data_IF_268014667418
#
_entry.id   IF_268014667418
#
_cell.length_a   1.000
_cell.length_b   1.000
_cell.length_c   1.000
_cell.angle_alpha   90.00
_cell.angle_beta   90.00
_cell.angle_gamma   90.00
#
_symmetry.space_group_name_H-M   'P 1'
#
loop_
_entity.id
_entity.type
_entity.pdbx_description
1 polymer ?
#
# COMPACT_ATOMS: atom_id res chain seq x y z
N UNK A 1 -0.27 1.22 39.31
CA UNK A 1 0.11 0.23 38.26
C UNK A 1 1.04 1.10 37.25
N UNK A 2 2.45 0.25 37.46
CA UNK A 2 3.33 0.99 36.31
C UNK A 2 2.85 0.31 34.87
N UNK A 3 2.90 1.39 34.62
CA UNK A 3 3.19 2.09 33.28
C UNK A 3 3.95 0.92 32.32
N UNK A 4 3.53 -0.22 31.49
CA UNK A 4 4.56 -0.88 30.83
C UNK A 4 5.61 -0.28 29.71
N UNK A 5 7.05 -0.38 30.24
CA UNK A 5 7.99 -0.35 29.24
C UNK A 5 7.72 -0.58 27.93
N UNK A 6 7.58 0.20 26.91
CA UNK A 6 7.48 -0.68 25.58
C UNK A 6 8.80 -1.69 25.57
N UNK A 7 8.35 -2.65 25.02
CA UNK A 7 9.77 -4.36 24.64
C UNK A 7 10.67 -3.03 23.30
N UNK A 8 11.32 -2.29 23.97
CA UNK A 8 12.37 -1.89 22.82
C UNK A 8 13.49 -2.19 23.62
N UNK A 9 14.49 -2.77 22.58
CA UNK A 9 15.84 -3.66 23.23
C UNK A 9 17.07 -2.27 22.83
N UNK A 10 16.33 -1.01 23.24
CA UNK A 10 17.55 -0.12 21.92
C UNK A 10 18.28 0.33 23.89
N UNK A 11 19.40 0.91 23.19
CA UNK A 11 20.60 1.47 24.01
C UNK A 11 19.85 2.22 24.47
N UNK A 12 20.29 2.75 26.16
CA UNK A 12 19.88 4.30 26.73
C UNK A 12 20.27 5.56 26.23
N UNK A 13 20.78 5.67 25.29
CA UNK A 13 21.58 6.66 23.90
C UNK A 13 20.45 6.77 23.24
N UNK A 14 19.84 5.66 22.42
CA UNK A 14 18.93 5.48 21.37
C UNK A 14 17.50 5.66 21.95
N UNK A 15 17.44 5.29 23.38
CA UNK A 15 15.68 5.23 24.09
C UNK A 15 15.93 6.87 24.07
N UNK A 16 16.81 7.90 24.29
CA UNK A 16 16.67 8.66 24.78
C UNK A 16 16.15 9.91 23.65
N UNK A 17 17.23 9.33 22.78
CA UNK A 17 16.79 10.25 21.30
C UNK A 17 15.16 9.67 21.19
N UNK A 18 15.40 8.12 21.18
CA UNK A 18 13.33 7.86 20.44
C UNK A 18 12.14 8.86 21.30
N UNK A 19 12.65 9.07 22.57
CA UNK A 19 11.54 9.71 23.52
C UNK A 19 11.43 11.08 23.01
N UNK A 20 12.73 11.83 23.05
CA UNK A 20 12.94 13.19 22.69
C UNK A 20 12.02 13.11 21.32
N UNK A 21 12.38 12.45 20.21
CA UNK A 21 12.45 12.68 18.61
C UNK A 21 10.35 12.46 18.63
N UNK A 22 9.55 11.32 19.90
CA UNK A 22 8.69 11.44 19.64
C UNK A 22 7.76 12.37 20.59
N UNK A 23 8.28 12.96 21.48
CA UNK A 23 7.93 13.98 21.93
C UNK A 23 7.64 15.20 21.00
N UNK A 24 8.66 15.08 20.18
CA UNK A 24 8.13 17.21 19.28
C UNK A 24 7.58 16.70 18.30
N UNK A 25 7.78 15.07 17.14
CA UNK A 25 6.36 14.82 16.56
C UNK A 25 5.15 14.93 17.26
N UNK A 26 4.86 14.94 18.21
CA UNK A 26 3.34 14.85 19.02
C UNK A 26 3.12 16.55 18.99
N UNK A 27 4.46 17.08 19.44
CA UNK A 27 4.52 18.60 19.77
C UNK A 27 3.98 19.32 18.08
N UNK A 28 4.46 19.24 17.18
CA UNK A 28 4.17 18.62 15.43
C UNK A 28 2.94 18.96 15.33
N UNK A 29 2.04 17.56 15.84
CA UNK A 29 0.90 17.43 16.12
C UNK A 29 1.07 16.22 14.95
N UNK A 30 1.71 15.14 14.91
CA UNK A 30 1.71 14.23 14.27
C UNK A 30 1.11 13.25 15.01
N UNK A 31 -0.14 12.17 14.72
CA UNK A 31 -0.44 11.51 14.96
C UNK A 31 -0.56 10.42 14.63
N UNK A 32 0.59 9.16 14.99
CA UNK A 32 1.42 8.29 14.62
C UNK A 32 0.67 6.51 15.61
N UNK A 33 0.99 5.99 15.29
CA UNK A 33 0.86 4.17 16.32
C UNK A 33 1.82 4.29 16.95
N UNK A 34 1.70 3.75 18.21
CA UNK A 34 2.57 3.24 19.01
C UNK A 34 3.94 2.43 18.27
N UNK A 35 4.89 2.88 18.39
CA UNK A 35 6.31 2.41 17.31
C UNK A 35 7.20 1.75 18.22
N UNK A 36 7.63 0.28 17.95
CA UNK A 36 8.48 -0.55 18.42
C UNK A 36 9.65 -0.64 17.45
N UNK A 37 10.73 -0.19 18.12
CA UNK A 37 12.18 -0.61 17.46
C UNK A 37 13.11 -1.49 17.89
N UNK A 38 13.27 -2.05 17.00
CA UNK A 38 13.76 -3.65 17.32
C UNK A 38 15.26 -2.84 16.44
N UNK A 39 16.41 -3.01 17.12
CA UNK A 39 18.09 -3.27 16.34
C UNK A 39 18.26 -4.63 15.90
N UNK A 40 18.43 -4.40 14.49
CA UNK A 40 19.00 -5.90 13.97
C UNK A 40 20.37 -6.03 13.24
N UNK A 41 20.80 -7.02 13.45
CA UNK A 41 22.16 -7.39 12.86
C UNK A 41 21.82 -7.21 11.28
N UNK A 42 23.06 -7.19 10.15
CA UNK A 42 22.92 -7.35 8.93
C UNK A 42 22.29 -8.33 8.38
N UNK A 43 22.34 -9.54 8.75
CA UNK A 43 21.63 -10.80 8.47
C UNK A 43 20.24 -11.03 8.28
N UNK A 44 19.87 -10.80 9.37
CA UNK A 44 18.47 -10.90 10.33
C UNK A 44 17.77 -9.53 9.63
N UNK A 45 18.39 -8.01 9.27
CA UNK A 45 17.33 -7.10 8.79
C UNK A 45 16.95 -7.94 7.14
N UNK A 46 18.45 -8.50 6.67
CA UNK A 46 18.17 -8.93 5.35
C UNK A 46 17.44 -9.97 4.96
N UNK A 47 17.18 -11.16 6.21
CA UNK A 47 16.49 -12.15 6.23
C UNK A 47 14.54 -11.24 6.38
N UNK A 48 14.55 -10.46 7.25
CA UNK A 48 13.53 -10.16 7.33
C UNK A 48 12.68 -9.15 6.11
N UNK A 49 13.43 -8.10 5.64
CA UNK A 49 13.18 -7.59 3.93
C UNK A 49 13.05 -8.31 3.09
N UNK A 50 13.38 -9.70 3.05
CA UNK A 50 13.16 -10.66 2.32
C UNK A 50 11.84 -11.33 2.18
N UNK A 51 11.66 -11.38 3.27
CA UNK A 51 10.32 -11.75 3.92
C UNK A 51 8.93 -10.48 4.00
N UNK A 52 9.55 -9.33 3.09
CA UNK A 52 8.62 -7.98 2.82
C UNK A 52 8.36 -7.30 4.59
N UNK A 53 9.39 -7.54 5.38
CA UNK A 53 9.25 -6.98 6.62
C UNK A 53 8.78 -8.11 7.78
N UNK A 54 8.08 -9.04 7.27
CA UNK A 54 7.56 -10.00 8.61
C UNK A 54 8.46 -11.08 9.02
N UNK A 55 8.84 -11.04 10.11
CA UNK A 55 9.53 -12.20 10.58
C UNK A 55 8.63 -13.82 10.32
N UNK A 56 8.01 -13.84 9.98
CA UNK A 56 7.06 -15.32 9.63
C UNK A 56 6.79 -14.86 8.32
N UNK A 57 6.47 -15.73 7.20
CA UNK A 57 6.25 -16.05 6.20
C UNK A 57 5.83 -17.54 5.84
N UNK A 58 5.17 -17.86 4.77
CA UNK A 58 5.06 -19.38 4.48
C UNK A 58 5.97 -19.51 3.50
N UNK A 59 6.57 -21.00 3.82
CA UNK A 59 7.50 -21.36 3.03
C UNK A 59 7.17 -21.15 1.83
N UNK A 60 8.46 -20.91 0.63
CA UNK A 60 8.59 -20.44 -0.61
C UNK A 60 9.81 -20.32 -0.90
N UNK A 61 10.36 -20.59 -2.09
CA UNK A 61 11.86 -20.38 -2.81
C UNK A 61 11.99 -19.13 -3.00
N UNK A 62 11.19 -18.30 -2.92
CA UNK A 62 11.12 -16.50 -3.91
C UNK A 62 11.91 -16.03 -2.48
N UNK A 63 11.48 -16.16 -1.47
CA UNK A 63 12.16 -15.52 -0.27
C UNK A 63 13.55 -15.53 -0.12
N UNK A 64 14.12 -16.91 -0.73
CA UNK A 64 15.54 -17.52 -0.89
C UNK A 64 16.00 -16.07 -1.85
N UNK A 65 15.57 -16.58 -2.83
CA UNK A 65 16.08 -15.42 -4.22
C UNK A 65 16.08 -14.24 -3.81
N UNK A 66 15.50 -13.79 -2.97
CA UNK A 66 15.05 -12.01 -2.80
C UNK A 66 16.11 -11.68 -1.94
N UNK A 67 16.56 -12.98 -0.96
CA UNK A 67 17.41 -12.63 0.21
C UNK A 67 18.87 -12.69 -0.37
N UNK A 68 19.08 -13.68 -1.09
CA UNK A 68 20.19 -13.50 -2.28
C UNK A 68 20.58 -12.52 -2.86
N UNK A 69 19.58 -11.86 -3.27
CA UNK A 69 19.69 -10.40 -4.16
C UNK A 69 19.97 -9.21 -3.07
N UNK A 70 19.16 -9.59 -2.56
CA UNK A 70 19.32 -8.16 -0.74
C UNK A 70 20.43 -8.28 -0.19
N UNK A 71 21.19 -9.54 0.15
CA UNK A 71 22.10 -9.64 0.69
C UNK A 71 23.82 -8.88 -0.08
N UNK A 72 23.63 -9.69 -1.72
CA UNK A 72 24.54 -9.48 -2.59
C UNK A 72 24.73 -8.04 -2.82
N UNK A 73 23.75 -7.01 -3.39
CA UNK A 73 23.73 -6.03 -3.10
C UNK A 73 24.07 -4.78 -2.12
N UNK A 74 23.93 -5.67 -0.86
CA UNK A 74 24.44 -4.72 0.29
C UNK A 74 25.84 -5.07 0.45
N UNK A 75 26.42 -6.21 0.27
CA UNK A 75 27.92 -6.58 0.63
C UNK A 75 28.59 -5.91 -0.57
N UNK A 76 28.01 -5.31 -1.75
CA UNK A 76 28.61 -4.40 -2.65
C UNK A 76 28.48 -3.02 -2.76
N UNK A 77 28.10 -2.63 -1.81
CA UNK A 77 27.63 -1.07 -1.04
C UNK A 77 26.73 -0.45 -2.38
N UNK A 78 26.07 -1.62 -2.91
CA UNK A 78 24.98 -0.53 -4.33
C UNK A 78 23.30 -0.79 -3.13
N UNK A 79 23.31 -0.84 -2.12
CA UNK A 79 21.88 -0.11 -1.57
C UNK A 79 22.22 -0.51 0.08
N UNK A 80 22.07 -0.03 0.84
CA UNK A 80 21.98 -0.63 2.01
C UNK A 80 20.33 -0.24 2.30
N UNK A 81 19.43 -1.55 3.64
CA UNK A 81 18.44 -1.02 4.22
C UNK A 81 18.78 -0.21 5.11
N UNK A 82 18.75 1.22 5.53
CA UNK A 82 18.17 1.82 6.59
C UNK A 82 17.67 1.64 7.92
N UNK A 83 16.41 1.28 7.26
CA UNK A 83 15.23 1.03 7.83
C UNK A 83 14.52 -0.05 7.35
N UNK A 84 13.20 -0.58 8.04
CA UNK A 84 12.28 -1.30 8.17
C UNK A 84 10.79 -0.68 8.32
N UNK A 85 10.22 -0.84 7.81
CA UNK A 85 8.63 -0.07 8.87
C UNK A 85 7.64 -0.49 8.66
N UNK A 86 7.12 -1.78 9.06
CA UNK A 86 5.66 -2.29 9.05
C UNK A 86 4.31 -1.76 9.50
N UNK A 87 3.11 -1.54 8.62
CA UNK A 87 2.22 -0.73 9.06
C UNK A 87 1.06 -1.59 9.81
N UNK A 88 1.81 -1.57 11.14
CA UNK A 88 0.66 -2.42 11.88
C UNK A 88 0.28 -1.55 13.39
N UNK A 89 -0.58 -2.15 13.87
CA UNK A 89 -0.61 -1.40 15.48
C UNK A 89 -0.64 -2.64 16.73
N UNK A 90 0.75 -2.83 17.12
CA UNK A 90 1.61 -1.42 16.88
C UNK A 90 2.70 -1.54 16.26
N UNK A 91 3.30 -0.33 15.67
CA UNK A 91 4.33 -0.43 14.35
C UNK A 91 5.41 -0.61 14.59
N UNK A 92 6.15 -1.55 13.81
CA UNK A 92 7.39 -2.04 13.97
C UNK A 92 8.05 -1.25 13.19
N UNK A 93 9.68 -1.26 13.57
CA UNK A 93 10.72 -0.37 12.85
C UNK A 93 11.77 -1.48 13.59
N UNK A 94 12.89 -1.40 11.91
CA UNK A 94 13.44 -2.60 12.64
C UNK A 94 14.65 -1.09 11.98
N UNK A 95 15.95 -1.04 12.90
CA UNK A 95 17.28 -0.36 12.96
C UNK A 95 18.14 -1.04 12.41
N UNK A 96 18.94 -1.03 11.25
CA UNK A 96 20.49 -1.60 11.70
C UNK A 96 21.50 -1.07 12.43
N UNK A 97 21.84 -2.72 13.17
CA UNK A 97 22.73 -2.16 13.95
C UNK A 97 24.14 -1.08 13.76
N UNK A 98 24.54 -1.01 12.74
CA UNK A 98 25.88 -0.68 11.96
C UNK A 98 25.69 0.70 11.27
N UNK A 99 24.28 1.84 11.91
CA UNK A 99 24.25 2.47 11.50
C UNK A 99 25.27 3.75 13.03
N UNK A 100 25.12 4.39 12.17
CA UNK A 100 25.51 5.55 13.16
C UNK A 100 24.50 6.50 14.16
N UNK A 101 24.93 7.15 15.42
CA UNK A 101 23.77 7.71 16.28
C UNK A 101 23.21 8.67 15.35
N UNK A 102 24.03 9.05 14.22
CA UNK A 102 23.05 9.93 13.50
C UNK A 102 22.28 9.79 12.65
N UNK A 103 22.79 8.99 11.82
CA UNK A 103 21.62 7.91 11.06
C UNK A 103 20.42 7.08 11.58
N UNK A 104 20.70 6.72 13.07
CA UNK A 104 19.54 6.14 14.19
C UNK A 104 18.63 7.06 14.10
N UNK A 105 19.01 8.78 14.61
CA UNK A 105 17.98 9.48 15.01
C UNK A 105 17.37 10.22 13.64
N UNK A 106 18.02 10.02 12.40
CA UNK A 106 17.19 10.83 11.15
C UNK A 106 16.53 9.51 11.20
N UNK A 107 16.80 8.38 11.10
CA UNK A 107 15.25 6.91 10.67
C UNK A 107 14.47 6.85 11.89
N UNK A 108 14.82 7.36 13.03
CA UNK A 108 13.83 7.37 13.88
C UNK A 108 12.98 8.40 13.99
N UNK A 109 13.37 9.74 13.23
CA UNK A 109 12.42 10.36 12.82
C UNK A 109 11.31 10.37 11.45
N UNK A 110 11.94 9.56 10.48
CA UNK A 110 11.59 9.54 9.24
C UNK A 110 10.50 8.12 9.58
N UNK A 111 10.78 7.18 10.61
CA UNK A 111 9.63 6.00 10.78
C UNK A 111 8.43 6.76 11.61
N UNK A 112 8.80 7.97 12.21
CA UNK A 112 7.05 8.65 12.79
C UNK A 112 6.42 9.32 11.66
N UNK A 113 7.39 9.74 10.92
CA UNK A 113 6.68 10.02 9.67
C UNK A 113 5.62 9.19 8.86
N UNK A 114 6.66 7.66 8.51
CA UNK A 114 5.83 7.03 7.94
C UNK A 114 4.68 6.61 9.12
N UNK A 115 4.75 6.44 10.23
CA UNK A 115 3.46 6.09 11.10
C UNK A 115 2.33 6.91 11.22
N UNK A 116 2.95 8.09 11.14
CA UNK A 116 1.72 9.33 10.94
C UNK A 116 1.20 8.83 9.58
N UNK A 117 1.68 9.06 8.76
CA UNK A 117 1.20 8.59 7.09
C UNK A 117 0.43 7.37 7.06
N UNK A 118 0.68 6.78 7.66
CA UNK A 118 -0.58 4.99 7.45
C UNK A 118 -1.28 4.99 8.51
N UNK A 119 -1.30 6.36 9.57
CA UNK A 119 -2.38 6.18 10.33
C UNK A 119 -3.51 7.05 9.84
N UNK A 120 -2.98 8.29 8.66
CA UNK A 120 -4.30 9.29 8.32
C UNK A 120 -4.61 9.16 7.19
N UNK A 121 -3.70 7.94 6.59
CA UNK A 121 -4.15 7.67 4.86
C UNK A 121 -5.09 7.36 4.34
N UNK A 122 -5.97 7.34 3.74
CA UNK A 122 -7.21 6.45 3.40
C UNK A 122 -7.12 5.47 2.82
N UNK A 123 -6.24 4.90 1.86
CA UNK A 123 -5.79 4.00 1.20
C UNK A 123 -5.45 3.05 2.91
N UNK A 124 -4.10 3.34 3.21
CA UNK A 124 -3.85 2.36 4.51
C UNK A 124 -5.20 2.13 5.60
N UNK A 125 -6.21 3.11 5.64
CA UNK A 125 -7.62 3.15 6.89
C UNK A 125 -8.06 1.68 6.15
N UNK A 126 -7.84 0.88 4.99
CA UNK A 126 -8.77 -0.05 5.20
C UNK A 126 -7.91 -1.43 4.90
N UNK A 127 -6.33 -1.36 5.38
CA UNK A 127 -5.42 -2.52 5.61
C UNK A 127 -5.70 -3.84 7.15
N UNK A 128 -5.36 -4.41 7.00
CA UNK A 128 -5.19 -5.39 8.54
C UNK A 128 -4.06 -5.01 9.12
N UNK A 129 -4.82 -4.01 10.49
CA UNK A 129 -3.67 -3.60 11.79
C UNK A 129 -2.96 -4.30 12.28
N UNK A 130 -3.36 -5.89 11.80
CA UNK A 130 -2.37 -6.69 13.00
C UNK A 130 -2.03 -7.91 11.80
N UNK A 131 -1.45 -7.45 10.60
CA UNK A 131 -1.24 -7.88 9.75
C UNK A 131 -0.01 -8.97 9.68
N UNK A 132 0.89 -9.10 11.29
CA UNK A 132 2.02 -9.65 11.76
C UNK A 132 1.03 -10.86 12.36
N UNK A 133 0.02 -11.01 12.80
CA UNK A 133 -0.46 -11.93 13.27
C UNK A 133 -0.90 -12.81 11.71
N UNK A 134 -1.61 -12.10 10.83
CA UNK A 134 -2.23 -13.09 9.93
C UNK A 134 -1.42 -13.64 8.96
N UNK A 135 -0.25 -12.74 8.65
CA UNK A 135 0.95 -13.23 8.05
C UNK A 135 1.73 -14.88 8.75
N UNK A 136 1.83 -15.28 10.11
CA UNK A 136 2.04 -15.88 10.89
C UNK A 136 0.83 -17.23 10.54
N UNK A 137 -0.31 -16.70 11.05
CA UNK A 137 -1.52 -17.54 10.56
C UNK A 137 -1.75 -18.39 9.16
N UNK A 138 -1.32 -17.52 7.75
CA UNK A 138 -1.16 -17.50 6.50
C UNK A 138 0.23 -18.60 6.36
N UNK A 139 1.42 -18.25 6.89
CA UNK A 139 2.43 -19.61 7.29
C UNK A 139 2.22 -20.77 7.69
N UNK A 140 1.17 -21.06 8.82
CA UNK A 140 0.72 -22.11 9.64
C UNK A 140 -0.07 -23.03 8.66
N UNK A 141 -1.22 -22.16 8.13
CA UNK A 141 -2.42 -23.06 6.63
C UNK A 141 -1.16 -23.25 5.84
N UNK A 142 -0.39 -22.81 5.28
CA UNK A 142 0.22 -23.33 4.01
C UNK A 142 1.18 -24.36 4.54
N UNK A 143 1.87 -24.36 5.43
CA UNK A 143 2.73 -25.56 6.37
C UNK A 143 2.06 -26.56 5.88
N UNK A 144 0.80 -26.65 7.34
CA UNK A 144 -0.68 -27.63 6.83
C UNK A 144 -1.01 -28.36 5.86
N UNK A 145 -0.91 -27.52 4.68
CA UNK A 145 -1.57 -27.92 3.28
C UNK A 145 0.12 -28.67 2.57
N UNK A 146 0.95 -28.45 2.92
CA UNK A 146 2.88 -28.87 2.87
C UNK A 146 2.38 -30.30 2.32
N UNK A 147 1.93 -30.30 4.15
CA UNK A 147 2.26 -31.84 5.20
C UNK A 147 1.11 -32.52 4.76
N UNK A 148 0.02 -32.50 4.11
CA UNK A 148 -1.08 -32.85 3.61
C UNK A 148 -1.43 -33.67 2.16
N UNK A 149 -0.21 -32.56 1.09
CA UNK A 149 -1.33 -32.68 -0.12
C UNK A 149 0.86 -32.65 -1.07
N UNK A 150 1.76 -32.63 -0.13
CA UNK A 150 2.81 -32.84 -0.54
C UNK A 150 4.06 -31.55 -1.07
N UNK A 151 5.12 -31.14 -0.50
CA UNK A 151 5.69 -29.65 -0.75
C UNK A 151 5.57 -29.50 -2.83
N UNK A 152 5.99 -30.21 -3.50
CA UNK A 152 6.19 -29.91 -4.63
C UNK A 152 4.69 -29.17 -5.32
N UNK A 153 3.72 -29.97 -5.15
CA UNK A 153 1.94 -29.68 -5.42
C UNK A 153 1.61 -28.43 -4.72
N UNK A 154 1.78 -28.38 -3.60
CA UNK A 154 1.47 -26.97 -3.35
C UNK A 154 2.39 -25.76 -3.63
N UNK A 155 3.78 -25.93 -3.63
CA UNK A 155 4.66 -24.74 -4.25
C UNK A 155 4.25 -24.48 -5.74
N UNK A 156 4.37 -25.43 -6.72
CA UNK A 156 3.77 -25.31 -7.90
C UNK A 156 2.50 -24.44 -7.91
N UNK A 157 1.38 -24.46 -6.96
CA UNK A 157 -0.44 -23.90 -7.08
C UNK A 157 0.35 -22.50 -6.83
N UNK A 158 1.35 -22.31 -5.86
CA UNK A 158 1.48 -21.19 -4.94
C UNK A 158 1.98 -20.30 -5.96
N UNK A 159 3.10 -20.77 -6.79
CA UNK A 159 3.86 -20.07 -7.90
C UNK A 159 3.12 -19.65 -8.80
N UNK A 160 1.89 -20.43 -9.13
CA UNK A 160 0.80 -19.81 -10.11
C UNK A 160 0.10 -18.99 -9.94
N UNK A 161 -0.47 -18.98 -8.55
CA UNK A 161 -0.76 -17.74 -7.60
C UNK A 161 -0.37 -16.39 -7.66
N UNK A 162 1.46 -16.65 -7.63
CA UNK A 162 2.27 -15.41 -7.22
C UNK A 162 2.48 -14.59 -8.68
N UNK A 163 2.67 -15.82 -9.75
CA UNK A 163 2.89 -15.16 -11.39
C UNK A 163 1.87 -14.01 -11.61
N UNK A 164 0.27 -14.18 -10.82
CA UNK A 164 -0.95 -12.94 -10.94
C UNK A 164 -1.08 -12.40 -9.68
N UNK A 165 -0.46 -12.25 -8.74
CA UNK A 165 -0.35 -11.87 -7.66
C UNK A 165 -1.32 -10.14 -7.34
N UNK A 166 -0.57 -9.44 -8.49
CA UNK A 166 -0.70 -8.17 -9.00
C UNK A 166 -2.32 -7.67 -9.75
N UNK A 167 -3.01 -8.74 -10.04
CA UNK A 167 -4.13 -8.69 -10.73
C UNK A 167 -5.37 -8.44 -10.49
N UNK A 168 -4.88 -7.21 -8.96
CA UNK A 168 -6.56 -7.27 -7.55
C UNK A 168 -6.43 -5.59 -8.60
N UNK A 169 -7.92 -5.39 -7.90
CA UNK A 169 -8.42 -4.01 -8.25
C UNK A 169 -8.32 -3.58 -7.05
N UNK A 170 -6.93 -2.37 -7.06
CA UNK A 170 -6.71 -2.09 -5.67
C UNK A 170 -8.18 -0.99 -5.46
N UNK A 171 -8.52 -0.71 -6.30
CA UNK A 171 -9.86 0.36 -6.09
C UNK A 171 -11.02 -0.74 -5.32
N UNK A 172 -11.34 -1.68 -5.40
CA UNK A 172 -12.12 -2.42 -4.82
C UNK A 172 -12.40 -2.51 -3.44
N UNK A 173 -11.60 -2.19 -2.58
CA UNK A 173 -12.03 -1.65 -1.61
C UNK A 173 -12.73 -0.62 -1.29
N UNK A 174 -12.87 0.12 -1.74
CA UNK A 174 -13.80 1.48 -1.59
C UNK A 174 -14.84 1.46 -2.18
N UNK A 175 -15.13 0.54 -3.43
CA UNK A 175 -16.46 0.45 -3.88
C UNK A 175 -16.64 -0.77 -3.14
N UNK A 176 -17.82 -0.19 -2.29
CA UNK A 176 -18.69 -1.29 -1.17
C UNK A 176 -18.99 -2.67 -2.68
N UNK A 177 -18.84 -3.51 -1.48
CA UNK A 177 -18.80 -5.06 -2.02
C UNK A 177 -20.04 -4.71 -3.08
N UNK A 178 -20.07 -5.37 -4.48
CA UNK A 178 -20.83 -5.23 -5.26
C UNK A 178 -22.02 -5.83 -4.99
N UNK A 179 -23.12 -4.59 -4.74
CA UNK A 179 -24.41 -5.26 -4.37
C UNK A 179 -24.78 -6.44 -5.24
N UNK A 180 -25.10 -7.50 -4.51
CA UNK A 180 -25.22 -8.89 -5.57
C UNK A 180 -26.39 -8.29 -6.46
N UNK A 181 -26.05 -9.19 -7.37
CA UNK A 181 -26.54 -8.53 -8.71
C UNK A 181 -27.98 -8.12 -8.63
N UNK A 182 -28.24 -7.35 -8.50
CA UNK A 182 -29.61 -6.49 -8.42
C UNK A 182 -30.40 -7.56 -9.53
N UNK A 183 -31.12 -8.07 -9.02
CA UNK A 183 -31.87 -9.17 -9.91
C UNK A 183 -32.97 -7.82 -10.89
N UNK A 184 -31.88 -7.12 -11.08
CA UNK A 184 -32.43 -6.33 -12.83
C UNK A 184 -32.54 -7.17 -13.59
N UNK A 185 -33.35 -8.38 -13.23
CA UNK A 185 -33.83 -8.74 -14.38
C UNK A 185 -35.24 -7.64 -14.62
N UNK A 186 -34.45 -6.18 -15.28
CA UNK A 186 -35.02 -4.98 -15.49
C UNK A 186 -36.78 -5.59 -16.32
N UNK A 187 -37.75 -5.36 -15.78
CA UNK A 187 -38.67 -5.24 -16.81
C UNK A 187 -38.71 -4.54 -18.14
N UNK A 188 -38.64 -5.04 -18.97
CA UNK A 188 -38.44 -4.68 -20.22
C UNK A 188 -39.71 -3.43 -20.59
N UNK A 189 -39.10 -2.17 -20.52
CA UNK A 189 -39.46 -0.84 -20.46
C UNK A 189 -39.07 -0.30 -21.91
N UNK A 190 -40.33 0.08 -22.73
CA UNK A 190 -40.12 0.38 -24.03
C UNK A 190 -39.58 1.93 -24.12
N UNK A 191 -38.82 2.49 -24.83
CA UNK A 191 -38.88 3.96 -24.81
C UNK A 191 -39.74 4.76 -25.46
N UNK A 192 -40.67 5.08 -24.79
CA UNK A 192 -41.57 5.75 -25.18
C UNK A 192 -41.60 7.08 -24.91
N UNK A 193 -42.08 8.25 -26.60
CA UNK A 193 -42.01 9.25 -26.66
C UNK A 193 -43.16 10.04 -25.98
N UNK A 194 -43.14 11.02 -25.10
CA UNK A 194 -44.15 11.75 -24.32
C UNK A 194 -45.47 11.91 -25.40
N UNK A 195 -46.71 11.18 -25.31
CA UNK A 195 -47.27 11.84 -26.08
C UNK A 195 -48.79 11.65 -25.34
N UNK A 196 -49.86 12.34 -25.64
CA UNK A 196 -51.21 12.51 -25.55
C UNK A 196 -51.98 11.23 -26.04
N UNK A 197 -53.02 10.32 -24.94
CA UNK A 197 -53.90 9.06 -25.35
C UNK A 197 -53.87 9.26 -26.65
N UNK A 198 -54.73 9.86 -27.69
CA UNK A 198 -54.73 9.65 -28.64
C UNK A 198 -53.61 9.79 -29.90
N UNK A 199 -52.26 10.20 -29.68
CA UNK A 199 -51.43 10.90 -30.49
C UNK A 199 -50.81 9.35 -30.15
N UNK A 200 -51.03 8.83 -28.77
CA UNK A 200 -49.82 7.70 -28.35
C UNK A 200 -49.72 6.17 -29.76
N UNK A 201 -50.70 6.39 -30.65
CA UNK A 201 -50.37 5.15 -31.65
C UNK A 201 -49.63 5.57 -32.94
N UNK A 202 -50.03 6.89 -32.89
CA UNK A 202 -49.16 7.46 -34.12
C UNK A 202 -47.32 8.20 -33.62
N UNK A 203 -47.32 8.74 -33.12
CA UNK A 203 -46.22 8.90 -31.77
C UNK A 203 -45.18 7.54 -31.56
N UNK A 204 -45.76 6.39 -30.67
CA UNK A 204 -45.25 5.23 -30.40
C UNK A 204 -46.15 3.99 -31.09
N UNK A 205 -45.25 3.94 -32.45
CA UNK A 205 -45.90 2.81 -33.42
C UNK A 205 -46.28 1.20 -32.82
N UNK A 206 -46.77 0.90 -33.10
CA UNK A 206 -46.76 -0.62 -32.27
C UNK A 206 -45.51 -1.62 -32.69
N UNK A 207 -45.19 -1.64 -33.93
CA UNK A 207 -43.91 -1.79 -34.96
C UNK A 207 -42.87 -1.73 -34.53
N UNK A 208 -42.35 -0.37 -33.97
CA UNK A 208 -41.49 0.15 -33.36
C UNK A 208 -41.05 -0.67 -31.86
N UNK A 209 -42.46 -0.67 -30.93
CA UNK A 209 -42.56 -1.12 -29.68
C UNK A 209 -42.00 -2.94 -29.70
N UNK A 210 -43.00 -3.60 -30.48
CA UNK A 210 -41.97 -4.88 -30.81
C UNK A 210 -40.97 -4.33 -31.26
N UNK A 211 -40.17 -4.15 -32.11
CA UNK A 211 -38.72 -4.10 -32.71
C UNK A 211 -38.07 -3.73 -31.52
N UNK A 212 -38.08 -2.87 -30.21
CA UNK A 212 -37.73 -2.76 -29.12
C UNK A 212 -37.78 -3.78 -28.56
N UNK A 213 -38.87 -4.73 -28.25
CA UNK A 213 -38.53 -5.94 -27.24
C UNK A 213 -37.58 -6.66 -27.74
N UNK A 214 -38.27 -7.45 -29.43
CA UNK A 214 -37.37 -8.30 -30.14
C UNK A 214 -35.80 -8.23 -29.92
N UNK A 215 -35.24 -7.00 -29.70
CA UNK A 215 -33.81 -6.52 -29.53
C UNK A 215 -33.74 -6.59 -28.28
N UNK A 216 -34.23 -6.06 -27.36
CA UNK A 216 -33.65 -6.44 -26.02
C UNK A 216 -34.14 -7.80 -25.67
N UNK A 217 -34.69 -8.47 -26.07
CA UNK A 217 -34.68 -10.16 -25.87
C UNK A 217 -33.53 -10.85 -26.35
N UNK A 218 -32.78 -10.46 -27.14
CA UNK A 218 -31.51 -10.75 -28.17
C UNK A 218 -30.50 -10.13 -27.61
N UNK A 219 -30.54 -9.16 -26.96
CA UNK A 219 -29.68 -8.24 -26.19
C UNK A 219 -29.55 -8.99 -24.25
N UNK A 220 -30.51 -9.34 -24.10
CA UNK A 220 -30.65 -10.38 -22.61
C UNK A 220 -30.41 -12.03 -22.99
N UNK A 221 -30.20 -12.46 -24.33
CA UNK A 221 -29.90 -14.07 -24.51
C UNK A 221 -28.50 -13.37 -24.59
N UNK A 222 -28.01 -12.50 -25.24
CA UNK A 222 -26.29 -12.12 -25.40
C UNK A 222 -25.95 -12.24 -24.09
N UNK A 223 -26.24 -11.25 -23.05
CA UNK A 223 -25.90 -11.23 -22.15
C UNK A 223 -25.95 -12.09 -21.25
N UNK A 224 -27.00 -13.05 -21.01
CA UNK A 224 -26.82 -14.47 -20.18
C UNK A 224 -26.20 -15.13 -21.05
N UNK A 225 -25.33 -15.11 -21.89
CA UNK A 225 -24.57 -16.00 -22.84
C UNK A 225 -23.12 -15.07 -22.58
N UNK A 226 -22.60 -13.83 -22.13
CA UNK A 226 -21.56 -13.36 -21.21
C UNK A 226 -21.38 -13.57 -20.46
N UNK A 227 -19.84 -14.24 -20.30
CA UNK A 227 -19.07 -14.49 -19.16
C UNK A 227 -17.70 -14.16 -18.98
N UNK A 228 -17.65 -13.66 -18.10
CA UNK A 228 -18.15 -12.55 -16.48
C UNK A 228 -19.21 -12.10 -17.04
N UNK A 229 -20.18 -11.62 -16.51
CA UNK A 229 -21.42 -10.81 -16.89
C UNK A 229 -21.11 -9.19 -17.15
N UNK A 230 -19.94 -8.79 -16.17
CA UNK A 230 -19.36 -7.56 -16.13
C UNK A 230 -17.78 -7.55 -16.22
N UNK A 231 -17.14 -7.12 -17.21
CA UNK A 231 -15.92 -7.03 -16.95
C UNK A 231 -15.54 -6.75 -15.15
N UNK A 232 -13.89 -7.69 -15.02
CA UNK A 232 -13.72 -7.72 -13.68
C UNK A 232 -12.73 -7.66 -13.69
N UNK A 233 -11.93 -6.44 -13.00
CA UNK A 233 -10.39 -6.29 -12.90
C UNK A 233 -9.79 -7.11 -11.56
N UNK A 234 -10.73 -7.54 -10.67
CA UNK A 234 -10.18 -8.57 -9.67
C UNK A 234 -9.79 -10.02 -10.41
N UNK A 235 -8.48 -10.20 -10.85
CA UNK A 235 -8.67 -11.59 -11.40
C UNK A 235 -8.42 -12.84 -10.51
N UNK A 236 -7.54 -12.25 -9.21
CA UNK A 236 -7.44 -13.19 -8.35
C UNK A 236 -9.38 -13.42 -7.46
N UNK A 237 -10.14 -12.61 -7.18
CA UNK A 237 -11.01 -12.90 -7.18
C UNK A 237 -11.79 -13.81 -7.77
N UNK A 238 -12.09 -13.02 -9.36
CA UNK A 238 -12.61 -13.49 -9.92
C UNK A 238 -12.58 -15.41 -10.21
N UNK A 239 -11.39 -15.46 -10.04
CA UNK A 239 -10.59 -16.87 -10.20
C UNK A 239 -11.20 -17.89 -8.70
N UNK A 240 -10.99 -17.17 -7.37
CA UNK A 240 -12.01 -17.42 -6.25
C UNK A 240 -13.35 -17.90 -6.80
N UNK A 241 -13.91 -17.27 -6.84
CA UNK A 241 -15.48 -17.17 -7.49
C UNK A 241 -15.87 -18.03 -8.63
N UNK A 242 -15.22 -18.69 -9.39
CA UNK A 242 -15.16 -19.44 -10.63
C UNK A 242 -14.81 -20.21 -11.10
N UNK A 243 -13.31 -20.56 -10.82
CA UNK A 243 -12.38 -21.85 -10.82
C UNK A 243 -12.95 -22.82 -10.29
N UNK A 244 -12.45 -24.48 -10.89
CA UNK A 244 -13.09 -25.50 -9.98
C UNK A 244 -11.89 -25.75 -9.32
N UNK A 245 -12.14 -25.42 -7.92
CA UNK A 245 -10.56 -25.02 -7.09
C UNK A 245 -10.74 -26.09 -6.10
N UNK A 246 -9.58 -27.16 -5.74
CA UNK A 246 -10.02 -27.94 -4.42
C UNK A 246 -10.07 -26.83 -2.91
N UNK A 247 -10.34 -27.05 -2.09
CA UNK A 247 -10.40 -26.45 -0.80
C UNK A 247 -9.42 -25.21 -0.39
N UNK A 248 -7.84 -26.09 -0.38
CA UNK A 248 -6.92 -25.56 0.06
C UNK A 248 -6.06 -24.65 -1.24
N UNK A 249 -6.50 -24.78 -2.55
CA UNK A 249 -6.20 -24.39 -3.36
C UNK A 249 -7.03 -22.74 -3.82
N UNK A 250 -8.18 -23.06 -3.02
CA UNK A 250 -8.94 -21.55 -3.04
C UNK A 250 -8.15 -20.77 -1.69
N UNK A 251 -7.71 -21.53 -0.52
CA UNK A 251 -7.62 -20.87 0.76
C UNK A 251 -6.05 -20.50 0.41
N UNK A 252 -5.26 -20.74 -0.30
CA UNK A 252 -4.18 -20.16 -0.86
C UNK A 252 -3.92 -19.34 -1.87
N UNK A 253 -5.12 -19.38 -2.78
CA UNK A 253 -4.85 -18.14 -3.62
C UNK A 253 -5.90 -16.97 -2.74
N UNK A 254 -6.42 -17.30 -1.72
CA UNK A 254 -7.13 -16.35 -0.97
C UNK A 254 -5.82 -15.80 0.10
N UNK A 255 -5.03 -16.56 0.28
CA UNK A 255 -4.23 -16.05 1.25
C UNK A 255 -3.34 -15.02 -0.19
N UNK A 256 -2.95 -15.39 -0.90
CA UNK A 256 -1.73 -14.59 -2.18
C UNK A 256 -2.70 -12.92 -2.33
N UNK A 257 -4.63 -13.49 -2.63
CA UNK A 257 -5.02 -12.23 -2.77
C UNK A 257 -4.86 -11.11 -1.32
N UNK A 258 -5.45 -11.88 -0.24
CA UNK A 258 -5.01 -10.93 1.05
C UNK A 258 -3.83 -10.12 1.09
N UNK A 259 -3.07 -10.66 1.04
CA UNK A 259 -1.59 -10.37 1.52
C UNK A 259 -1.29 -9.02 -0.03
N UNK A 260 -1.77 -9.62 -1.13
CA UNK A 260 -1.61 -8.37 -2.48
C UNK A 260 -2.51 -7.19 -1.98
N UNK A 261 -3.65 -7.42 -1.26
CA UNK A 261 -4.48 -5.86 -0.98
C UNK A 261 -3.54 -4.98 0.30
N UNK A 262 -3.04 -5.73 1.33
CA UNK A 262 -2.28 -5.48 2.21
C UNK A 262 -1.06 -4.62 1.55
N UNK A 263 -0.30 -4.94 0.49
CA UNK A 263 0.77 -4.02 0.04
C UNK A 263 0.51 -2.68 -0.73
N UNK A 264 -0.30 -3.61 -1.91
CA UNK A 264 -1.03 -2.39 -2.91
C UNK A 264 -1.54 -0.77 -2.02
N UNK A 265 -0.98 -0.18 -1.30
CA UNK A 265 -1.69 1.16 -0.60
C UNK A 265 0.27 1.47 -0.47
N UNK A 266 0.56 0.86 -0.24
CA UNK A 266 2.33 0.73 -0.07
C UNK A 266 2.78 1.06 -1.92
N UNK A 267 2.34 0.29 -2.59
CA UNK A 267 3.10 0.64 -3.96
C UNK A 267 2.30 2.30 -4.43
N UNK A 268 1.12 1.99 -4.16
CA UNK A 268 0.07 3.47 -4.94
C UNK A 268 0.63 4.56 -4.60
N UNK A 269 0.91 4.51 -3.20
CA UNK A 269 0.70 5.89 -2.48
C UNK A 269 2.28 6.39 -2.13
N UNK A 270 3.29 5.67 -2.64
CA UNK A 270 4.98 5.08 -2.35
C UNK A 270 5.63 6.98 -2.15
N UNK A 271 5.35 7.91 -3.44
CA UNK A 271 5.98 8.71 -3.51
C UNK A 271 5.46 9.86 -2.34
N UNK A 272 4.49 9.51 -1.85
CA UNK A 272 3.66 10.58 -0.98
C UNK A 272 3.94 9.84 0.76
N UNK A 273 4.52 9.03 0.96
CA UNK A 273 4.57 8.44 1.96
C UNK A 273 5.82 8.17 2.24
N UNK A 274 6.66 8.48 0.77
CA UNK A 274 8.57 8.59 1.50
C UNK A 274 8.67 10.05 1.67
N UNK A 275 7.71 10.95 0.80
CA UNK A 275 8.06 12.27 0.57
C UNK A 275 7.34 13.04 1.90
N UNK A 276 6.29 12.38 2.67
CA UNK A 276 5.83 12.88 4.18
C UNK A 276 6.99 12.40 5.21
N UNK A 277 7.81 11.14 4.77
CA UNK A 277 8.59 10.75 6.00
C UNK A 277 9.80 11.83 5.47
N UNK A 278 10.19 11.99 4.68
CA UNK A 278 11.64 13.08 3.88
C UNK A 278 11.10 14.23 4.71
N UNK A 279 9.66 14.55 4.31
CA UNK A 279 9.37 16.01 5.40
C UNK A 279 10.01 16.31 6.84
N UNK A 280 9.30 15.24 7.13
CA UNK A 280 9.46 15.47 8.69
C UNK A 280 10.96 15.03 9.40
N UNK A 281 11.55 14.07 8.58
CA UNK A 281 13.07 13.94 9.42
C UNK A 281 13.36 14.93 9.09
N UNK A 282 13.88 15.49 8.10
CA UNK A 282 14.20 16.51 7.62
C UNK A 282 14.22 18.22 8.22
N UNK A 283 13.00 18.27 8.41
CA UNK A 283 12.33 19.25 9.67
C UNK A 283 13.04 18.88 11.05
N UNK A 284 12.55 17.72 11.36
CA UNK A 284 12.94 17.57 12.74
C UNK A 284 14.39 17.30 13.01
N UNK A 285 15.17 16.99 12.30
CA UNK A 285 16.83 16.61 12.17
C UNK A 285 17.39 18.38 12.23
N UNK A 286 17.22 19.15 11.79
CA UNK A 286 18.06 20.39 11.13
C UNK A 286 17.10 21.01 12.14
N UNK A 287 15.80 21.42 12.61
CA UNK A 287 15.73 21.94 13.60
C UNK A 287 16.03 21.74 14.97
N UNK A 288 16.44 20.62 15.31
CA UNK A 288 16.16 20.23 17.15
C UNK A 288 17.26 18.84 17.06
N UNK A 289 17.24 18.16 16.21
CA UNK A 289 18.07 16.86 16.79
C UNK A 289 19.48 16.90 16.19
N UNK A 290 19.70 17.74 15.29
CA UNK A 290 21.30 17.94 14.52
C UNK A 290 21.75 18.36 15.23
N UNK A 291 23.07 18.26 15.92
CA UNK A 291 24.61 19.23 16.31
C UNK A 291 25.36 19.15 15.24
N UNK A 292 25.77 20.45 15.72
CA UNK A 292 27.44 21.03 14.99
C UNK A 292 28.61 19.94 14.53
N UNK A 293 28.99 18.97 15.23
CA UNK A 293 29.60 17.50 14.64
C UNK A 293 29.08 16.39 13.31
N UNK A 294 27.66 16.93 13.66
CA UNK A 294 26.55 15.89 12.53
C UNK A 294 26.26 16.24 11.50
N UNK A 295 26.64 17.34 11.18
CA UNK A 295 25.75 18.06 9.59
C UNK A 295 26.75 17.67 8.45
N UNK A 296 27.38 17.00 8.23
CA UNK A 296 28.61 15.88 7.42
C UNK A 296 27.83 14.90 7.10
N UNK A 297 27.90 13.88 8.05
CA UNK A 297 27.23 12.82 7.95
C UNK A 297 25.72 12.63 7.56
N UNK A 298 24.87 13.75 8.40
CA UNK A 298 23.46 14.17 8.05
C UNK A 298 23.61 14.31 6.58
N UNK A 299 24.24 15.39 6.09
CA UNK A 299 24.19 15.78 4.82
C UNK A 299 24.25 15.04 3.53
N UNK A 300 25.37 14.06 3.76
CA UNK A 300 26.02 12.74 3.09
C UNK A 300 24.62 12.18 3.05
N UNK A 301 24.14 11.39 4.27
CA UNK A 301 23.41 10.47 3.91
C UNK A 301 21.47 11.35 3.51
N UNK A 302 21.64 12.36 3.46
CA UNK A 302 20.29 12.88 3.10
C UNK A 302 20.44 12.71 1.83
N UNK A 303 21.65 13.63 1.33
CA UNK A 303 22.00 13.71 -0.30
C UNK A 303 22.05 12.40 -0.89
N UNK A 304 22.15 11.25 -0.09
CA UNK A 304 22.82 10.28 -1.30
C UNK A 304 21.02 9.61 -1.47
N UNK A 305 20.06 9.62 -0.20
CA UNK A 305 18.99 9.48 -0.38
C UNK A 305 18.09 9.98 -1.41
N UNK A 306 18.17 11.37 -1.06
CA UNK A 306 17.02 11.94 -2.19
C UNK A 306 18.02 12.31 -3.36
N UNK A 307 19.18 11.72 -3.66
CA UNK A 307 19.66 12.24 -5.21
C UNK A 307 19.11 11.12 -6.12
N UNK A 308 18.83 11.97 -7.41
CA UNK A 308 17.90 11.88 -8.73
C UNK A 308 18.76 11.85 -9.89
N UNK A 309 19.38 11.18 -10.78
CA UNK A 309 20.36 11.20 -11.69
C UNK A 309 19.36 11.84 -12.68
N UNK A 310 19.85 12.25 -13.58
CA UNK A 310 19.35 13.06 -14.83
C UNK A 310 18.28 11.83 -15.53
N UNK A 311 17.15 12.02 -15.55
CA UNK A 311 16.04 10.92 -16.29
C UNK A 311 15.42 10.02 -15.69
N UNK A 312 16.30 9.86 -14.33
CA UNK A 312 15.83 8.80 -13.21
C UNK A 312 14.50 9.57 -12.27
N UNK A 313 13.48 8.16 -12.01
CA UNK A 313 12.70 8.67 -10.50
C UNK A 313 12.72 8.37 -9.29
N UNK A 314 13.22 9.51 -8.43
CA UNK A 314 13.38 8.90 -7.01
C UNK A 314 11.93 9.14 -6.15
N UNK A 315 11.17 8.55 -5.29
CA UNK A 315 9.67 8.77 -4.48
C UNK A 315 10.35 9.39 -3.57
N UNK A 316 11.58 9.56 -2.94
CA UNK A 316 12.08 10.73 -2.08
C UNK A 316 12.28 12.03 -2.60
N UNK A 317 12.62 12.13 -3.68
CA UNK A 317 12.88 13.34 -3.91
C UNK A 317 11.88 14.27 -4.22
N UNK A 318 10.96 14.11 -5.31
CA UNK A 318 9.86 14.33 -5.74
C UNK A 318 8.65 14.29 -4.92
N UNK A 319 8.62 13.28 -3.88
CA UNK A 319 7.76 13.47 -2.50
C UNK A 319 8.37 14.60 -1.80
N UNK A 320 9.20 14.52 -1.46
CA UNK A 320 9.79 15.92 -0.29
C UNK A 320 9.61 16.87 -1.03
N UNK A 321 10.20 17.36 -2.65
CA UNK A 321 9.99 18.58 -3.01
C UNK A 321 8.63 18.95 -3.13
N UNK A 322 7.32 18.06 -3.05
CA UNK A 322 5.89 18.38 -3.23
C UNK A 322 5.47 18.49 -1.93
N UNK A 323 5.94 18.17 -0.86
CA UNK A 323 5.14 18.78 0.17
C UNK A 323 5.84 20.32 0.59
N UNK A 324 6.94 20.23 0.31
CA UNK A 324 7.87 21.84 0.47
C UNK A 324 6.61 22.58 -0.50
N UNK A 325 6.76 22.12 -1.74
CA UNK A 325 5.78 22.83 -3.00
C UNK A 325 4.37 23.27 -2.28
N UNK A 326 3.71 21.89 -1.44
CA UNK A 326 2.78 22.71 -0.96
C UNK A 326 2.70 23.52 0.28
N UNK A 327 3.44 23.58 1.27
CA UNK A 327 3.82 24.56 2.16
C UNK A 327 3.70 26.03 1.92
N UNK A 328 5.30 25.84 1.00
CA UNK A 328 5.43 27.06 0.89
C UNK A 328 3.76 28.09 -0.60
N UNK A 329 3.38 27.18 -1.26
CA UNK A 329 2.34 27.88 -1.87
C UNK A 329 1.12 28.03 -0.43
N UNK A 330 0.89 27.29 0.21
CA UNK A 330 -0.43 27.54 1.49
C UNK A 330 -0.03 28.86 2.02
N UNK A 331 1.85 29.19 2.66
CA UNK A 331 1.90 30.14 2.95
C UNK A 331 2.07 30.96 2.44
N UNK A 332 1.86 31.24 1.48
CA UNK A 332 1.60 32.29 0.07
C UNK A 332 0.13 32.60 -0.23
N UNK A 333 -0.19 31.98 0.07
CA UNK A 333 -1.75 32.22 -0.21
C UNK A 333 -2.39 31.73 -1.89
N UNK A 334 -0.85 30.92 -2.38
CA UNK A 334 -1.21 30.27 -3.89
C UNK A 334 -1.80 28.73 -4.13
N UNK A 335 -3.47 29.37 -2.89
CA UNK A 335 -4.03 27.88 -3.29
C UNK A 335 -5.76 28.45 -3.46
N UNK A 336 -6.41 27.44 -4.18
CA UNK A 336 -7.73 27.70 -4.11
C UNK A 336 -8.14 27.96 -5.53
N UNK A 337 -9.29 28.10 -6.06
CA UNK A 337 -10.65 28.14 -7.37
C UNK A 337 -9.17 29.57 -7.87
N UNK A 338 -8.95 30.55 -7.26
CA UNK A 338 -8.83 32.12 -7.80
C UNK A 338 -7.26 31.84 -8.12
N UNK A 339 -6.24 31.03 -7.42
CA UNK A 339 -4.55 30.90 -7.62
C UNK A 339 -4.63 29.81 -9.25
N UNK A 340 -5.62 28.88 -9.11
CA UNK A 340 -6.01 28.01 -9.94
C UNK A 340 -6.35 28.33 -11.80
N UNK A 341 -7.07 29.24 -11.52
CA UNK A 341 -7.73 30.14 -12.54
C UNK A 341 -6.82 31.31 -13.18
N UNK A 342 -5.39 31.46 -12.92
CA UNK A 342 -4.61 32.40 -13.41
C UNK A 342 -3.75 31.45 -14.45
N UNK A 343 -4.57 32.15 -15.58
CA UNK A 343 -3.54 31.95 -16.54
C UNK A 343 -2.55 33.11 -17.80
N UNK A 344 -2.50 33.98 -17.20
CA UNK A 344 -1.63 34.75 -17.84
C UNK A 344 -0.12 34.52 -17.31
N UNK A 345 0.82 34.73 -18.33
CA UNK A 345 1.75 34.57 -18.53
C UNK A 345 2.54 35.55 -17.38
N UNK A 346 3.27 34.44 -16.31
CA UNK A 346 3.97 34.66 -15.63
C UNK A 346 3.12 35.33 -13.82
N UNK A 347 1.82 34.92 -14.10
CA UNK A 347 0.78 35.39 -12.97
C UNK A 347 0.68 34.05 -11.80
N UNK A 348 1.78 33.12 -11.94
CA UNK A 348 2.08 31.88 -11.30
C UNK A 348 3.24 31.48 -11.04
#
# INVERSE_FOLDING_TARGET
MPRGTPHTDLSPELLEHMLAIKAKAREYGLDFFEVIYEVLDFETINQIAAYGGFPSRYPHWRWGMEYDKLSKRDAYGMGRIYEMVINNDPCYAYLQESNSVTDQKLVMAHVYGHSDFFKNNLWFGKTNRKMMDEMANHATRVRRYIERHGHEKVEQFLDACLSIEHLIDPHSVFMGRKSQPSESGGKFAPDKLPAKEYMDPFINPAEELIRQREAWEVEQREAANRFPAEPTRDVLAFLLEHAPLEDWQADILGIVRDEAYYFAPQGMTKVMNEGWATYWHSKMMTQHFLEAKEIIDYAEQHSGVVFMPPGGFNPYKIGVEMFKDIERRWDRGQHGPAWERLTDIGAK
#
